data_IF_104229722344
#
_entry.id   IF_104229722344
#
_cell.length_a   1.000
_cell.length_b   1.000
_cell.length_c   1.000
_cell.angle_alpha   90.00
_cell.angle_beta   90.00
_cell.angle_gamma   90.00
#
_symmetry.space_group_name_H-M   'P 1'
#
loop_
_entity.id
_entity.type
_entity.pdbx_description
1 polymer ?
#
# COMPACT_ATOMS: atom_id res chain seq x y z
N UNK A 1 -26.62 28.11 9.75
CA UNK A 1 -25.25 27.17 9.68
C UNK A 1 -25.33 26.27 11.07
N UNK A 2 -25.85 24.45 10.42
CA UNK A 2 -25.92 23.66 11.26
C UNK A 2 -24.56 23.55 12.17
N UNK A 3 -25.23 22.68 13.77
CA UNK A 3 -24.34 22.72 14.36
C UNK A 3 -23.19 22.38 13.90
N UNK A 4 -23.16 20.82 12.95
CA UNK A 4 -22.37 20.21 12.20
C UNK A 4 -21.53 21.05 11.30
N UNK A 5 -21.74 22.13 10.33
CA UNK A 5 -20.96 22.92 9.81
C UNK A 5 -19.95 23.96 10.73
N UNK A 6 -20.65 24.68 11.83
CA UNK A 6 -20.04 24.90 12.75
C UNK A 6 -18.33 24.39 13.26
N UNK A 7 -19.05 22.93 13.70
CA UNK A 7 -18.20 22.25 14.05
C UNK A 7 -16.81 22.01 13.17
N UNK A 8 -17.61 21.50 11.53
CA UNK A 8 -16.60 21.47 10.63
C UNK A 8 -15.57 22.41 10.37
N UNK A 9 -16.05 23.99 10.53
CA UNK A 9 -15.01 24.98 10.60
C UNK A 9 -14.13 24.94 11.91
N UNK A 10 -14.50 24.60 12.99
CA UNK A 10 -14.02 24.92 14.49
C UNK A 10 -12.55 23.79 14.07
N UNK A 11 -13.04 22.70 13.56
CA UNK A 11 -11.87 21.52 13.41
C UNK A 11 -11.19 21.97 12.53
N UNK A 12 -11.44 22.18 11.19
CA UNK A 12 -10.16 23.18 10.28
C UNK A 12 -9.59 24.14 10.87
N UNK A 13 -10.00 24.74 11.85
CA UNK A 13 -9.61 26.24 12.28
C UNK A 13 -8.36 25.46 13.14
N UNK A 14 -8.58 24.20 14.09
CA UNK A 14 -7.30 23.90 14.84
C UNK A 14 -6.55 23.61 13.93
N UNK A 15 -7.29 22.51 13.10
CA UNK A 15 -5.91 21.33 11.71
C UNK A 15 -4.95 22.57 11.11
N UNK A 16 -5.66 24.24 11.04
CA UNK A 16 -4.57 24.88 10.50
C UNK A 16 -3.87 26.00 11.38
N UNK A 17 -3.80 25.25 12.95
CA UNK A 17 -2.57 26.00 13.73
C UNK A 17 -1.63 25.60 13.24
N UNK A 18 -0.45 26.31 13.37
CA UNK A 18 1.04 25.31 12.81
C UNK A 18 1.51 24.66 13.95
N UNK A 19 0.30 24.29 15.22
CA UNK A 19 0.70 23.40 16.62
C UNK A 19 0.33 21.79 16.09
N UNK A 20 -0.28 22.06 15.44
CA UNK A 20 -1.32 20.99 14.91
C UNK A 20 -1.65 20.39 13.35
N UNK A 21 -1.45 20.98 12.45
CA UNK A 21 -1.42 20.69 11.25
C UNK A 21 -0.02 20.95 10.72
N UNK A 22 -0.11 19.74 9.49
CA UNK A 22 1.22 19.70 8.66
C UNK A 22 0.68 20.10 7.14
N UNK A 23 1.64 20.92 6.69
CA UNK A 23 1.29 20.64 5.22
C UNK A 23 1.53 19.39 4.63
N UNK A 24 1.09 19.28 3.22
CA UNK A 24 0.82 18.43 2.75
C UNK A 24 0.27 18.60 1.70
N UNK A 25 0.60 17.98 0.28
CA UNK A 25 0.58 17.78 -0.69
C UNK A 25 -0.14 16.78 -1.57
N UNK A 26 -1.68 16.43 -1.93
CA UNK A 26 -2.27 14.95 -2.03
C UNK A 26 -2.00 15.02 -3.23
N UNK A 27 -1.73 13.62 -3.69
CA UNK A 27 -2.08 13.84 -5.86
C UNK A 27 -3.13 12.67 -5.47
N UNK A 28 -4.25 12.94 -6.65
CA UNK A 28 -5.38 11.95 -6.99
C UNK A 28 -5.09 10.90 -7.81
N UNK A 29 -5.82 10.10 -8.21
CA UNK A 29 -5.94 9.18 -9.49
C UNK A 29 -5.67 9.89 -10.70
N UNK A 30 -6.01 11.39 -11.37
CA UNK A 30 -5.50 12.05 -12.48
C UNK A 30 -4.22 12.25 -12.15
N UNK A 31 -3.31 12.18 -11.06
CA UNK A 31 -2.24 13.37 -10.66
C UNK A 31 -2.05 14.49 -10.85
N UNK A 32 -3.18 15.14 -10.42
CA UNK A 32 -3.88 16.15 -9.39
C UNK A 32 -3.23 16.64 -8.15
N UNK A 33 -2.44 17.25 -8.07
CA UNK A 33 -1.64 18.22 -7.33
C UNK A 33 -2.68 19.17 -6.33
N UNK A 34 -3.28 18.67 -4.87
CA UNK A 34 -4.22 19.36 -4.37
C UNK A 34 -3.45 19.74 -2.81
N UNK A 35 -2.71 21.15 -2.52
CA UNK A 35 -2.71 21.50 -1.21
C UNK A 35 -3.27 21.15 0.01
N UNK A 36 -3.04 20.99 1.22
CA UNK A 36 -3.90 20.55 1.63
C UNK A 36 -3.11 20.47 3.61
N UNK A 37 -3.95 21.38 4.21
CA UNK A 37 -3.39 20.68 5.71
C UNK A 37 -3.85 19.24 6.71
N UNK A 38 -2.98 19.01 7.29
CA UNK A 38 -3.42 17.26 7.47
C UNK A 38 -2.95 16.73 8.69
N UNK A 39 -4.07 16.23 9.73
CA UNK A 39 -2.93 15.87 10.92
C UNK A 39 -2.49 14.54 10.68
N UNK A 40 -1.33 14.07 10.30
CA UNK A 40 -0.53 12.69 10.39
C UNK A 40 0.30 12.14 11.55
N UNK A 41 -0.76 11.01 12.33
CA UNK A 41 0.05 10.45 13.48
C UNK A 41 0.20 8.84 13.04
N UNK A 42 1.63 8.79 13.20
CA UNK A 42 2.63 6.98 12.98
C UNK A 42 2.17 6.75 13.93
N UNK A 43 1.68 5.08 13.25
CA UNK A 43 1.72 3.99 14.30
C UNK A 43 2.70 2.83 14.29
N UNK A 44 2.48 2.36 15.41
CA UNK A 44 3.63 0.91 15.20
C UNK A 44 3.99 0.80 14.16
N UNK A 45 5.04 0.35 14.14
CA UNK A 45 5.51 0.03 12.40
C UNK A 45 4.85 -1.79 12.70
N UNK A 46 4.46 -2.02 11.82
CA UNK A 46 3.70 -3.65 11.45
C UNK A 46 4.73 -4.04 9.80
N UNK A 47 5.22 -5.78 9.56
CA UNK A 47 5.59 -6.13 8.16
C UNK A 47 6.46 -5.10 7.75
N UNK A 48 7.35 -4.90 9.21
CA UNK A 48 8.59 -3.78 8.80
C UNK A 48 8.44 -2.38 7.62
N UNK A 49 7.09 -1.81 7.41
CA UNK A 49 6.48 -0.97 6.98
C UNK A 49 5.60 0.05 7.88
N UNK A 50 6.37 1.59 7.61
CA UNK A 50 6.31 2.67 8.35
C UNK A 50 4.32 3.02 8.54
N UNK A 51 3.77 3.24 8.84
CA UNK A 51 1.88 3.20 8.85
C UNK A 51 1.52 4.78 9.60
N UNK A 52 0.32 5.42 9.39
CA UNK A 52 0.10 6.65 9.80
C UNK A 52 -1.47 6.49 9.76
N UNK A 53 -2.07 7.02 10.70
CA UNK A 53 -3.60 7.74 10.18
C UNK A 53 -2.96 9.43 9.52
N UNK A 54 -3.67 9.11 8.24
CA UNK A 54 -3.91 10.82 7.92
C UNK A 54 -5.04 11.30 8.18
N UNK A 55 -5.54 12.52 9.05
CA UNK A 55 -6.81 13.27 9.33
C UNK A 55 -6.51 14.27 8.21
N UNK A 56 -7.97 14.40 7.37
CA UNK A 56 -8.26 15.35 6.81
C UNK A 56 -9.89 16.31 7.14
N UNK A 57 -9.67 17.50 7.11
CA UNK A 57 -11.21 18.17 7.17
C UNK A 57 -12.38 17.22 5.78
N UNK A 58 -13.26 17.01 5.97
CA UNK A 58 -14.21 16.49 5.29
C UNK A 58 -14.39 17.41 4.49
N UNK A 59 -14.36 17.00 3.14
CA UNK A 59 -14.25 18.34 2.20
C UNK A 59 -15.19 17.30 1.01
N UNK A 60 -15.47 17.91 0.14
CA UNK A 60 -16.38 17.31 -1.33
C UNK A 60 -15.45 16.78 -1.99
N UNK A 61 -14.22 16.58 -1.88
CA UNK A 61 -13.53 15.69 -2.32
C UNK A 61 -13.02 14.64 -1.95
N UNK A 62 -13.68 13.58 -1.42
CA UNK A 62 -12.91 12.29 -0.83
C UNK A 62 -11.83 11.94 -1.14
N UNK A 63 -11.05 11.75 0.04
CA UNK A 63 -9.74 10.66 0.03
C UNK A 63 -10.02 9.16 -0.84
N UNK A 64 -9.29 8.72 -1.46
CA UNK A 64 -9.63 7.60 -1.96
C UNK A 64 -8.27 6.51 -2.09
N UNK A 65 -8.50 4.88 -1.21
CA UNK A 65 -7.12 4.08 -1.66
C UNK A 65 -6.90 4.98 -3.45
N UNK A 66 -5.48 4.21 -2.82
CA UNK A 66 -4.61 4.83 -4.17
C UNK A 66 -4.45 6.28 -4.46
N UNK A 67 -4.27 6.86 -3.62
CA UNK A 67 -4.00 8.58 -3.50
C UNK A 67 -2.91 8.64 -2.67
N UNK A 68 -2.02 9.40 -2.87
CA UNK A 68 -0.84 9.54 -2.30
C UNK A 68 -0.71 10.77 -1.59
N UNK A 69 -0.12 11.14 -0.12
CA UNK A 69 -0.08 12.40 0.78
C UNK A 69 1.45 12.38 0.70
N UNK A 70 2.11 13.64 -0.02
CA UNK A 70 2.77 14.14 0.65
C UNK A 70 3.34 15.01 1.70
N UNK A 71 4.03 14.89 2.68
CA UNK A 71 3.82 15.45 3.70
C UNK A 71 5.55 16.02 4.37
N UNK A 72 5.85 17.47 4.53
CA UNK A 72 6.48 18.19 4.74
C UNK A 72 6.65 18.08 6.26
N UNK A 73 7.93 17.84 7.01
CA UNK A 73 8.03 18.04 8.32
C UNK A 73 9.94 18.53 8.54
N UNK A 74 9.78 19.61 8.97
CA UNK A 74 11.02 20.40 8.69
C UNK A 74 12.01 20.54 7.14
N UNK A 75 13.06 19.26 7.10
CA UNK A 75 13.61 19.72 5.64
C UNK A 75 13.43 17.69 5.03
N UNK A 76 12.40 17.28 5.94
CA UNK A 76 12.67 16.19 5.37
C UNK A 76 10.68 16.01 4.69
N UNK A 77 10.85 15.34 3.49
CA UNK A 77 9.64 15.33 3.11
C UNK A 77 9.21 13.72 3.25
N UNK A 78 8.03 12.89 3.22
CA UNK A 78 7.63 11.65 3.02
C UNK A 78 6.10 11.56 2.41
N UNK A 79 6.26 10.61 1.34
CA UNK A 79 5.08 10.28 0.70
C UNK A 79 4.46 9.21 1.40
N UNK A 80 3.17 9.31 1.21
CA UNK A 80 2.26 8.16 2.17
C UNK A 80 1.46 7.83 1.13
N UNK A 81 1.38 6.26 0.72
CA UNK A 81 0.23 5.90 0.02
C UNK A 81 -1.23 5.64 0.84
N UNK A 82 -2.55 5.94 0.50
CA UNK A 82 -3.49 5.40 1.12
C UNK A 82 -4.23 4.32 0.97
N UNK A 83 -4.53 3.74 1.85
CA UNK A 83 -4.58 2.19 1.80
C UNK A 83 -6.18 1.86 1.71
N UNK A 84 -6.68 2.57 2.62
CA UNK A 84 -8.19 3.14 3.36
C UNK A 84 -8.52 4.08 3.71
N UNK A 85 -9.67 4.82 3.42
CA UNK A 85 -10.21 5.62 4.38
C UNK A 85 -11.43 5.46 4.99
N UNK A 86 -11.54 5.81 6.10
CA UNK A 86 -13.21 6.01 7.00
C UNK A 86 -14.14 6.52 6.01
N UNK A 87 -15.51 6.08 5.69
CA UNK A 87 -16.65 7.02 5.87
C UNK A 87 -16.19 8.64 6.87
N UNK A 88 -16.67 9.54 6.36
CA UNK A 88 -16.61 10.88 6.88
C UNK A 88 -17.65 10.83 7.90
N UNK A 89 -18.24 10.22 8.73
CA UNK A 89 -19.08 10.34 9.87
C UNK A 89 -19.18 11.80 10.37
N UNK A 90 -17.89 12.42 10.72
CA UNK A 90 -17.61 13.86 11.29
C UNK A 90 -17.31 14.98 10.35
N UNK A 91 -16.36 16.16 10.44
CA UNK A 91 -15.83 17.09 10.09
C UNK A 91 -14.09 16.46 10.00
N UNK A 92 -13.74 15.32 9.66
CA UNK A 92 -12.73 14.39 9.85
C UNK A 92 -12.95 13.56 9.06
N UNK A 93 -12.21 13.52 8.15
CA UNK A 93 -11.94 12.29 7.17
C UNK A 93 -10.35 11.39 7.65
N UNK A 94 -10.40 10.04 8.47
CA UNK A 94 -9.13 8.75 8.67
C UNK A 94 -9.07 8.38 7.58
N UNK A 95 -7.65 8.42 6.82
CA UNK A 95 -7.49 7.85 6.41
C UNK A 95 -5.79 7.17 6.67
N UNK A 96 -6.22 5.69 6.77
CA UNK A 96 -4.87 4.82 6.48
C UNK A 96 -3.78 4.80 5.61
N UNK A 97 -2.85 4.91 6.09
CA UNK A 97 -1.47 5.15 5.21
C UNK A 97 -0.44 4.43 5.16
N UNK A 98 0.15 3.92 4.32
CA UNK A 98 1.29 3.59 3.93
C UNK A 98 2.61 4.35 3.72
N UNK A 99 3.59 4.01 4.14
CA UNK A 99 4.39 4.93 3.50
C UNK A 99 5.46 4.40 2.48
N UNK A 100 5.69 5.06 1.62
CA UNK A 100 5.78 4.74 0.22
C UNK A 100 6.76 4.15 0.11
N UNK A 101 6.82 3.16 -0.98
CA UNK A 101 8.07 1.72 -0.58
C UNK A 101 8.76 2.25 -2.36
N UNK A 102 9.94 2.24 -1.45
CA UNK A 102 10.89 2.47 -3.17
C UNK A 102 11.20 1.87 -4.03
N UNK A 103 11.47 0.02 -3.79
CA UNK A 103 11.72 -0.75 -4.92
C UNK A 103 10.28 -1.07 -5.95
N UNK A 104 11.00 -1.19 -6.72
CA UNK A 104 9.35 -2.39 -8.21
C UNK A 104 10.05 -4.00 -7.69
N UNK A 105 8.54 -4.54 -8.71
CA UNK A 105 8.34 -5.35 -8.76
C UNK A 105 7.40 -5.36 -9.78
N UNK A 106 7.46 -6.24 -11.10
CA UNK A 106 6.56 -6.43 -12.15
C UNK A 106 6.11 -7.69 -11.78
N UNK A 107 4.52 -7.75 -11.52
CA UNK A 107 3.52 -8.47 -11.46
C UNK A 107 2.96 -9.25 -12.88
N UNK A 108 3.45 -10.46 -12.95
CA UNK A 108 2.91 -10.81 -14.08
C UNK A 108 1.73 -12.15 -13.64
N UNK A 109 0.88 -12.24 -13.94
CA UNK A 109 -0.21 -13.08 -13.85
C UNK A 109 -0.58 -14.08 -14.98
N UNK A 110 -0.84 -15.01 -14.42
CA UNK A 110 -0.99 -16.43 -14.98
C UNK A 110 -2.71 -16.31 -15.18
N UNK A 111 -2.36 -16.81 -16.81
CA UNK A 111 -3.64 -16.88 -17.64
C UNK A 111 -3.78 -17.70 -18.36
N UNK A 112 -5.20 -18.65 -17.93
CA UNK A 112 -5.10 -19.76 -19.12
C UNK A 112 -5.65 -19.70 -20.59
N UNK A 113 -4.67 -19.29 -21.61
CA UNK A 113 -4.78 -18.90 -22.69
C UNK A 113 -6.36 -19.70 -23.57
N UNK A 114 -7.37 -19.31 -23.57
CA UNK A 114 -8.29 -19.53 -24.59
C UNK A 114 -7.97 -20.17 -26.05
N UNK A 115 -7.45 -21.27 -26.75
CA UNK A 115 -7.34 -21.41 -27.77
C UNK A 115 -8.34 -22.34 -28.34
N UNK A 116 -8.41 -22.50 -30.19
CA UNK A 116 -9.41 -23.01 -30.42
C UNK A 116 -8.88 -24.69 -30.33
N UNK A 117 -7.67 -25.04 -30.16
CA UNK A 117 -8.23 -26.54 -30.01
C UNK A 117 -7.97 -26.72 -28.14
N UNK A 118 -8.95 -27.97 -27.78
CA UNK A 118 -9.78 -28.36 -26.47
C UNK A 118 -8.55 -28.83 -25.61
N UNK A 119 -7.54 -29.01 -25.94
CA UNK A 119 -6.15 -30.38 -25.89
C UNK A 119 -5.53 -29.73 -24.90
N UNK A 120 -4.94 -28.08 -24.51
CA UNK A 120 -3.84 -27.91 -24.32
C UNK A 120 -4.48 -26.72 -23.41
N UNK A 121 -4.35 -26.59 -22.06
CA UNK A 121 -4.14 -25.35 -21.43
C UNK A 121 -3.03 -24.79 -21.21
N UNK A 122 -2.71 -24.40 -22.49
CA UNK A 122 -1.50 -23.05 -22.44
C UNK A 122 -1.87 -21.88 -21.27
N UNK A 123 -0.59 -22.03 -20.19
CA UNK A 123 -0.62 -21.03 -19.45
C UNK A 123 0.30 -19.96 -20.23
N UNK A 124 -0.20 -18.39 -19.74
CA UNK A 124 0.68 -17.54 -20.90
C UNK A 124 0.53 -16.20 -19.50
N UNK A 125 1.94 -15.94 -19.21
CA UNK A 125 1.89 -15.18 -18.16
C UNK A 125 2.05 -13.80 -18.97
N UNK A 126 0.70 -12.86 -18.62
CA UNK A 126 0.96 -11.89 -18.91
C UNK A 126 1.18 -10.48 -17.47
N UNK A 127 1.97 -9.66 -18.30
CA UNK A 127 2.59 -8.27 -17.63
C UNK A 127 1.62 -7.64 -17.46
N UNK A 128 1.28 -7.28 -16.02
CA UNK A 128 0.00 -6.21 -15.39
C UNK A 128 0.23 -4.85 -14.86
N UNK A 129 1.57 -5.06 -14.34
CA UNK A 129 2.16 -3.59 -14.11
C UNK A 129 3.19 -3.40 -13.56
N UNK A 130 4.23 -2.97 -13.31
CA UNK A 130 4.76 -2.44 -12.08
C UNK A 130 4.37 -2.18 -10.95
N UNK A 131 4.67 -2.69 -9.71
CA UNK A 131 4.02 -2.50 -8.50
C UNK A 131 4.97 -1.72 -7.45
N UNK A 132 5.01 -1.00 -6.67
CA UNK A 132 5.77 -0.86 -5.70
C UNK A 132 5.98 -2.17 -4.60
N UNK A 133 6.87 -2.16 -3.97
CA UNK A 133 7.67 -3.62 -3.59
C UNK A 133 8.30 -3.34 -2.04
N UNK A 134 8.59 -4.35 -1.44
CA UNK A 134 9.99 -4.41 -0.33
C UNK A 134 10.08 -5.75 -0.39
N UNK A 135 11.22 -6.20 -0.65
CA UNK A 135 11.71 -7.85 -0.76
C UNK A 135 13.07 -8.26 0.76
N UNK A 136 12.58 -9.36 1.06
CA UNK A 136 13.72 -9.72 2.68
C UNK A 136 14.04 -10.81 1.67
N UNK A 137 14.93 -10.67 2.08
CA UNK A 137 16.34 -11.90 1.00
C UNK A 137 16.40 -13.18 2.18
N UNK A 138 15.81 -13.44 3.25
CA UNK A 138 15.73 -14.69 4.61
C UNK A 138 15.32 -14.61 5.50
N UNK A 139 14.90 -15.15 6.16
CA UNK A 139 14.26 -15.68 7.03
C UNK A 139 15.11 -14.87 8.35
N UNK A 140 15.90 -14.52 8.54
CA UNK A 140 16.53 -13.79 10.06
C UNK A 140 15.82 -12.41 10.53
N UNK A 141 15.39 -11.72 9.05
CA UNK A 141 14.57 -10.26 9.21
C UNK A 141 13.14 -10.90 9.97
N UNK A 142 12.67 -12.11 9.15
CA UNK A 142 10.92 -11.61 9.04
C UNK A 142 10.98 -12.59 10.80
N UNK A 143 11.60 -13.18 11.34
CA UNK A 143 11.52 -13.39 12.62
C UNK A 143 11.32 -12.91 13.44
N UNK A 144 12.03 -11.33 13.71
CA UNK A 144 11.85 -10.56 14.07
C UNK A 144 10.54 -9.99 14.34
N UNK A 145 9.94 -9.71 12.93
CA UNK A 145 8.54 -8.87 13.24
C UNK A 145 7.33 -10.02 13.21
N UNK A 146 7.31 -11.14 13.03
CA UNK A 146 6.42 -12.10 12.81
C UNK A 146 6.62 -13.02 14.69
N UNK A 147 5.59 -12.55 15.17
CA UNK A 147 5.95 -13.35 16.79
C UNK A 147 6.03 -14.32 16.07
N UNK A 148 6.69 -15.38 16.44
CA UNK A 148 6.84 -16.54 17.17
C UNK A 148 6.79 -18.01 16.39
N UNK A 149 5.72 -18.04 14.99
CA UNK A 149 5.28 -19.03 14.64
C UNK A 149 5.84 -19.79 13.51
N UNK A 150 6.58 -18.85 12.52
CA UNK A 150 6.98 -19.62 11.36
C UNK A 150 8.70 -19.53 11.44
N UNK A 151 9.35 -20.73 11.22
CA UNK A 151 10.25 -21.26 10.23
C UNK A 151 10.31 -20.75 9.18
N UNK A 152 11.04 -19.71 8.50
CA UNK A 152 11.39 -19.97 6.71
C UNK A 152 12.13 -20.95 6.62
N UNK A 153 11.17 -21.62 5.04
CA UNK A 153 12.04 -23.02 4.53
C UNK A 153 13.13 -22.35 3.79
N UNK A 154 14.36 -22.98 3.79
CA UNK A 154 15.26 -22.52 2.77
C UNK A 154 15.11 -22.64 1.27
N UNK A 155 15.31 -21.47 0.61
CA UNK A 155 14.85 -20.91 -0.64
C UNK A 155 13.46 -20.10 -0.57
N UNK A 156 12.88 -19.86 0.43
CA UNK A 156 11.86 -18.83 0.19
C UNK A 156 12.07 -17.63 0.23
N UNK A 157 11.29 -17.00 -0.58
CA UNK A 157 11.60 -15.05 -0.64
C UNK A 157 10.53 -14.73 0.18
N UNK A 158 10.50 -13.57 0.67
CA UNK A 158 9.41 -12.78 0.96
C UNK A 158 9.30 -11.45 0.48
N UNK A 159 8.03 -11.00 0.00
CA UNK A 159 7.96 -9.89 -0.61
C UNK A 159 6.87 -8.95 -0.26
N UNK A 160 6.67 -8.00 0.01
CA UNK A 160 5.50 -7.18 0.17
C UNK A 160 5.62 -6.40 -0.68
N UNK A 161 3.52 -6.25 -1.49
CA UNK A 161 3.45 -5.81 -2.44
C UNK A 161 2.55 -4.14 -1.82
N UNK A 162 2.55 -3.03 -2.68
CA UNK A 162 1.93 -1.77 -2.04
C UNK A 162 0.38 -1.60 -3.06
N UNK A 163 -0.34 -2.42 -3.35
CA UNK A 163 -1.13 -2.55 -4.26
C UNK A 163 -2.29 -3.17 -3.29
N UNK A 164 -3.29 -1.97 -4.18
CA UNK A 164 -4.70 -2.90 -4.02
C UNK A 164 -5.52 -3.52 -4.76
N UNK A 165 -4.08 -4.49 -5.68
CA UNK A 165 -4.56 -5.50 -7.02
C UNK A 165 -5.02 -6.55 -6.23
N UNK A 166 -5.53 -7.66 -6.83
CA UNK A 166 -5.42 -9.14 -6.51
C UNK A 166 -4.38 -9.61 -6.98
N UNK A 167 -3.85 -10.29 -6.08
CA UNK A 167 -2.66 -11.61 -6.78
C UNK A 167 -3.24 -13.00 -5.81
N UNK A 168 -2.77 -13.79 -7.38
CA UNK A 168 -3.45 -15.05 -6.85
C UNK A 168 -1.73 -16.16 -6.83
N UNK A 169 -2.07 -17.05 -6.14
CA UNK A 169 -0.42 -18.10 -6.51
C UNK A 169 -1.24 -18.58 -7.72
N UNK A 170 0.50 -19.00 -8.14
CA UNK A 170 0.80 -19.23 -9.26
C UNK A 170 1.29 -18.07 -10.27
N UNK A 171 0.78 -16.66 -9.82
CA UNK A 171 1.26 -15.48 -10.49
C UNK A 171 2.68 -15.61 -10.06
N UNK A 172 3.38 -14.72 -10.73
CA UNK A 172 4.88 -14.51 -10.82
C UNK A 172 5.03 -12.68 -10.83
N UNK A 173 6.22 -12.59 -9.83
CA UNK A 173 6.66 -11.35 -9.83
C UNK A 173 8.33 -11.53 -10.02
N UNK A 174 8.85 -10.51 -11.25
CA UNK A 174 9.75 -10.05 -11.36
C UNK A 174 10.48 -8.52 -10.18
N UNK A 175 11.66 -9.21 -9.91
CA UNK A 175 12.73 -8.17 -8.98
C UNK A 175 13.51 -7.12 -9.89
N UNK A 176 14.21 -6.22 -9.60
CA UNK A 176 14.51 -5.31 -10.04
C UNK A 176 15.87 -6.08 -10.58
N UNK A 177 16.17 -7.04 -10.42
CA UNK A 177 17.32 -7.61 -11.19
C UNK A 177 17.04 -8.70 -12.75
N UNK A 178 15.48 -8.37 -12.72
CA UNK A 178 15.52 -9.29 -13.60
C UNK A 178 14.67 -10.74 -13.46
N UNK A 179 15.50 -11.53 -12.28
CA UNK A 179 14.96 -12.55 -11.36
C UNK A 179 13.10 -12.63 -10.97
N UNK A 180 13.02 -14.07 -11.75
CA UNK A 180 11.47 -14.09 -11.42
C UNK A 180 11.51 -15.77 -10.17
N UNK A 181 9.97 -14.71 -9.66
CA UNK A 181 10.07 -15.60 -8.46
C UNK A 181 8.24 -15.91 -8.65
N UNK A 182 8.13 -17.33 -8.48
CA UNK A 182 6.29 -17.49 -8.54
C UNK A 182 6.24 -17.42 -7.22
N UNK A 183 4.45 -17.05 -6.72
CA UNK A 183 4.03 -16.67 -5.94
C UNK A 183 3.19 -17.88 -5.19
N UNK A 184 3.91 -18.73 -4.40
CA UNK A 184 3.03 -19.91 -3.59
C UNK A 184 2.12 -19.67 -2.82
N UNK A 185 2.20 -18.33 -2.29
CA UNK A 185 1.21 -17.94 -0.84
C UNK A 185 1.03 -16.56 -0.94
N UNK A 186 -0.23 -16.11 -0.69
CA UNK A 186 -0.43 -14.54 -0.54
C UNK A 186 -1.07 -14.49 1.17
N UNK A 187 -0.61 -13.88 1.63
CA UNK A 187 -1.23 -13.40 3.23
C UNK A 187 -1.70 -12.54 2.99
N UNK A 188 -2.59 -11.99 4.11
CA UNK A 188 -3.39 -10.60 4.25
C UNK A 188 -3.96 -10.29 3.04
N UNK A 189 -4.08 -10.75 1.91
CA UNK A 189 -5.09 -10.10 0.84
C UNK A 189 -5.88 -9.39 1.33
N UNK A 190 -6.99 -10.07 2.16
CA UNK A 190 -8.27 -9.48 2.00
C UNK A 190 -8.37 -7.78 3.02
N UNK A 191 -7.12 -7.77 4.13
CA UNK A 191 -7.34 -6.88 5.15
C UNK A 191 -7.06 -5.61 4.64
N UNK A 192 -8.00 -4.98 4.24
CA UNK A 192 -7.72 -3.24 4.14
C UNK A 192 -6.69 -2.53 4.25
N UNK A 193 -6.20 -2.63 5.96
CA UNK A 193 -5.40 -2.20 6.52
C UNK A 193 -3.50 -2.54 6.32
N UNK A 194 -3.76 -3.88 5.89
CA UNK A 194 -2.33 -4.71 5.72
C UNK A 194 -2.05 -4.91 4.72
N UNK A 195 -0.99 -4.82 4.08
CA UNK A 195 -0.20 -4.82 2.31
C UNK A 195 -0.30 -6.74 2.22
N UNK A 196 -0.99 -7.08 0.82
CA UNK A 196 -0.43 -8.42 0.77
C UNK A 196 0.97 -8.99 0.89
N UNK A 197 1.15 -9.82 1.77
CA UNK A 197 2.21 -10.72 1.76
C UNK A 197 2.69 -11.87 0.61
N UNK A 198 3.46 -12.06 0.17
CA UNK A 198 4.11 -12.76 -0.46
C UNK A 198 5.00 -13.73 0.10
N UNK A 199 4.72 -15.00 -0.50
CA UNK A 199 5.91 -16.01 -0.14
C UNK A 199 5.96 -16.72 -1.43
N UNK A 200 7.22 -16.57 -1.89
CA UNK A 200 7.74 -16.78 -2.92
C UNK A 200 8.61 -17.92 -3.00
N UNK A 201 9.05 -18.65 -4.55
CA UNK A 201 9.75 -19.28 -4.65
C UNK A 201 10.55 -18.96 -6.16
N UNK A 202 12.12 -18.75 -5.97
CA UNK A 202 12.98 -18.69 -7.29
C UNK A 202 12.42 -19.38 -8.42
N UNK A 203 11.91 -19.10 -9.41
CA UNK A 203 12.00 -19.84 -11.06
C UNK A 203 13.47 -19.78 -11.26
N UNK A 204 13.74 -20.91 -11.51
CA UNK A 204 15.20 -21.53 -12.24
C UNK A 204 14.67 -20.84 -13.86
N UNK A 205 15.66 -20.08 -14.46
CA UNK A 205 15.32 -19.81 -15.90
C UNK A 205 15.58 -21.07 -16.86
#
# INVERSE_FOLDING_TARGET
MSLRDQFAEDVCAILNTDELGEQASWTNSANVVIPRTVRLIEQPERQTIRRAHIWTPASTTAVTAGYTFRVKRGNVTTTWVVMFTDPAETALQRSYCHLQLSEFVTLKQRRTATGPARAERQFVDTEVAQIRAKWFLSSAEISATQSGKRRAMAGEYYCILQSLRDVNVADTVTNADGENYRIDRVENQFNRVDLPYLICTRCDT
#
